data_IF_653130455445
#
_entry.id   IF_653130455445
#
_cell.length_a   1.000
_cell.length_b   1.000
_cell.length_c   1.000
_cell.angle_alpha   90.00
_cell.angle_beta   90.00
_cell.angle_gamma   90.00
#
_symmetry.space_group_name_H-M   'P 1'
#
loop_
_entity.id
_entity.type
_entity.pdbx_description
1 polymer ?
#
# COMPACT_ATOMS: atom_id res chain seq x y z
N UNK A 1 11.20 4.74 -6.44
CA UNK A 1 10.55 3.15 -5.36
C UNK A 1 10.63 3.52 -4.07
N UNK A 2 9.82 2.63 -3.47
CA UNK A 2 9.69 3.25 -2.15
C UNK A 2 9.74 2.05 -0.81
N UNK A 3 10.90 2.70 0.13
CA UNK A 3 11.33 1.10 0.82
C UNK A 3 11.03 1.45 2.20
N UNK A 4 10.64 2.96 2.69
CA UNK A 4 10.07 3.15 4.16
C UNK A 4 11.46 3.30 5.12
N UNK A 5 12.75 3.10 4.22
CA UNK A 5 13.73 3.11 5.12
C UNK A 5 14.02 4.40 5.46
N UNK A 6 13.32 5.68 4.98
CA UNK A 6 14.09 7.11 5.33
C UNK A 6 13.15 7.54 6.56
N UNK A 7 11.69 6.86 6.78
CA UNK A 7 10.89 7.05 8.26
C UNK A 7 11.67 7.05 8.74
N UNK A 8 11.44 8.03 9.68
CA UNK A 8 12.35 8.57 11.13
C UNK A 8 12.50 7.33 12.32
N UNK A 9 13.41 6.75 13.00
CA UNK A 9 13.55 5.46 13.39
C UNK A 9 12.42 5.63 14.78
N UNK A 10 11.48 4.41 15.20
CA UNK A 10 9.95 4.83 16.06
C UNK A 10 11.01 4.62 17.13
N UNK A 11 10.94 5.65 17.96
CA UNK A 11 11.37 5.74 18.80
C UNK A 11 12.95 6.73 18.83
N UNK A 12 12.90 7.35 19.63
CA UNK A 12 14.87 8.03 20.24
C UNK A 12 14.49 7.23 21.57
N UNK A 13 13.79 6.72 22.25
CA UNK A 13 13.45 6.66 24.09
C UNK A 13 13.53 4.98 24.32
N UNK A 14 13.37 4.20 23.32
CA UNK A 14 13.34 2.67 23.79
C UNK A 14 14.37 2.03 22.78
N UNK A 15 15.40 1.70 24.10
CA UNK A 15 16.78 0.85 23.23
C UNK A 15 16.28 -0.57 22.99
N UNK A 16 15.15 -1.01 23.26
CA UNK A 16 15.40 -2.44 23.03
C UNK A 16 13.98 -2.70 21.97
N UNK A 17 14.83 -3.03 20.85
CA UNK A 17 14.05 -3.36 19.50
C UNK A 17 12.63 -4.10 19.53
N UNK A 18 12.69 -4.66 20.43
CA UNK A 18 11.48 -5.48 20.83
C UNK A 18 9.95 -4.80 20.94
N UNK A 19 10.60 -3.63 21.73
CA UNK A 19 9.31 -3.04 22.69
C UNK A 19 8.82 -1.84 21.62
N UNK A 20 9.26 -1.64 20.32
CA UNK A 20 9.24 -0.33 19.61
C UNK A 20 7.29 -0.81 19.01
N UNK A 21 6.39 0.00 18.94
CA UNK A 21 5.63 0.17 18.97
C UNK A 21 5.20 0.38 16.88
N UNK A 22 4.41 -0.42 16.53
CA UNK A 22 3.86 0.29 15.03
C UNK A 22 3.27 1.85 15.00
N UNK A 23 3.93 2.56 14.32
CA UNK A 23 3.28 4.08 13.74
C UNK A 23 2.28 4.00 12.54
N UNK A 24 1.88 4.93 12.16
CA UNK A 24 1.09 4.77 11.19
C UNK A 24 1.92 5.81 9.84
N UNK A 25 1.66 5.45 9.11
CA UNK A 25 2.33 6.08 7.60
C UNK A 25 1.96 7.32 7.48
N UNK A 26 2.63 8.35 7.57
CA UNK A 26 2.37 9.91 7.75
C UNK A 26 2.02 9.86 6.44
N UNK A 27 0.81 11.02 6.14
CA UNK A 27 0.51 11.14 4.82
C UNK A 27 0.49 12.55 4.64
N UNK A 28 1.30 12.95 3.37
CA UNK A 28 1.38 12.59 2.48
C UNK A 28 3.15 11.99 2.55
N UNK A 29 3.69 10.53 2.05
CA UNK A 29 4.36 10.19 2.00
C UNK A 29 5.07 10.08 0.73
N UNK A 30 6.37 10.69 0.44
CA UNK A 30 6.82 10.69 -1.16
C UNK A 30 5.41 11.54 -2.17
N UNK A 31 4.64 11.89 -1.89
CA UNK A 31 3.54 13.00 -2.78
C UNK A 31 2.50 11.29 -2.58
N UNK A 32 2.51 10.56 -2.12
CA UNK A 32 1.55 9.33 -2.39
C UNK A 32 0.60 9.60 -0.92
N UNK A 33 -0.44 9.10 -0.44
CA UNK A 33 -1.26 8.81 0.40
C UNK A 33 -1.43 7.29 0.85
N UNK A 34 -1.33 7.05 1.81
CA UNK A 34 -1.74 5.73 2.53
C UNK A 34 -3.15 5.65 3.03
N UNK A 35 -4.22 4.49 3.16
CA UNK A 35 -5.22 4.80 3.62
C UNK A 35 -4.80 4.85 5.18
N UNK A 36 -6.03 4.36 6.17
CA UNK A 36 -5.70 3.92 7.36
C UNK A 36 -5.43 2.86 7.31
N UNK A 37 -4.68 1.92 8.66
CA UNK A 37 -4.19 0.75 8.49
C UNK A 37 -2.66 0.41 8.00
N UNK A 38 -2.63 1.38 7.21
CA UNK A 38 -0.96 1.37 6.83
C UNK A 38 0.07 1.48 8.24
N UNK A 39 0.95 1.07 8.62
CA UNK A 39 1.83 1.21 9.76
C UNK A 39 3.02 0.76 9.31
N UNK A 40 4.12 1.35 9.83
CA UNK A 40 5.94 0.96 9.88
C UNK A 40 5.79 0.29 10.77
N UNK A 41 6.27 -1.28 10.70
CA UNK A 41 7.19 -2.01 11.39
C UNK A 41 8.58 -2.48 11.54
N UNK A 42 9.34 -2.19 12.51
CA UNK A 42 10.43 -2.35 12.74
C UNK A 42 10.46 -4.10 13.29
N UNK A 43 11.56 -4.75 12.48
CA UNK A 43 11.87 -5.66 12.94
C UNK A 43 12.67 -5.93 14.34
N UNK A 44 12.21 -6.55 15.44
CA UNK A 44 11.52 -8.16 15.10
C UNK A 44 10.25 -8.46 15.71
N UNK A 45 9.18 -6.93 15.72
CA UNK A 45 8.38 -7.70 15.94
C UNK A 45 7.29 -8.29 15.02
N UNK A 46 7.37 -7.84 13.26
CA UNK A 46 6.94 -8.62 12.53
C UNK A 46 7.55 -9.52 12.09
N UNK A 47 6.43 -10.90 11.42
CA UNK A 47 6.51 -12.10 11.08
C UNK A 47 7.57 -12.34 10.04
N UNK A 48 7.53 -11.03 9.21
CA UNK A 48 8.30 -10.92 7.93
C UNK A 48 9.73 -10.07 7.63
N UNK A 49 10.63 -10.46 7.45
CA UNK A 49 11.67 -9.93 7.61
C UNK A 49 11.79 -8.49 6.18
N UNK A 50 12.41 -7.32 6.42
CA UNK A 50 12.28 -5.87 5.09
C UNK A 50 13.29 -6.79 4.01
N UNK A 51 12.72 -6.45 2.96
CA UNK A 51 13.52 -7.15 1.81
C UNK A 51 14.68 -5.63 1.89
N UNK A 52 14.46 -4.13 1.71
CA UNK A 52 15.46 -3.37 2.31
C UNK A 52 15.29 -2.87 3.62
N UNK A 53 16.41 -2.97 4.17
CA UNK A 53 16.30 -2.81 5.96
C UNK A 53 16.54 -1.16 6.12
N UNK A 54 15.91 -0.67 6.94
CA UNK A 54 15.22 -1.21 8.22
C UNK A 54 14.19 -1.73 8.31
N UNK A 55 13.27 -0.99 7.41
CA UNK A 55 11.86 -0.98 7.91
C UNK A 55 11.34 -1.33 6.36
N UNK A 56 9.61 -1.59 6.94
CA UNK A 56 8.63 -2.04 6.00
C UNK A 56 7.67 -1.64 6.43
N UNK A 57 6.37 -1.98 5.68
CA UNK A 57 4.62 -1.50 5.60
C UNK A 57 4.33 -2.84 6.18
N UNK A 58 3.03 -2.73 7.08
CA UNK A 58 2.88 -3.60 7.72
C UNK A 58 1.03 -2.85 6.92
N UNK A 59 -0.10 -3.56 6.56
CA UNK A 59 -1.46 -3.17 6.43
C UNK A 59 -2.38 -4.36 7.51
N UNK A 60 -2.88 -3.38 8.37
CA UNK A 60 -3.83 -4.08 9.18
C UNK A 60 -4.70 -3.59 8.94
N UNK A 61 -6.17 -4.38 8.34
CA UNK A 61 -7.43 -4.32 8.34
C UNK A 61 -8.24 -4.29 9.27
N UNK A 62 -9.40 -3.13 9.25
CA UNK A 62 -10.29 -3.03 10.47
C UNK A 62 -11.24 -4.33 10.13
N UNK A 63 -11.15 -5.17 11.25
CA UNK A 63 -11.91 -5.97 11.64
C UNK A 63 -13.43 -6.26 11.27
N UNK A 64 -13.53 -4.89 12.52
CA UNK A 64 -14.56 -4.13 12.83
C UNK A 64 -15.65 -3.39 12.23
N UNK A 65 -15.47 -3.75 10.30
CA UNK A 65 -16.19 -3.04 10.01
C UNK A 65 -18.25 -3.47 9.78
N UNK A 66 -18.86 -2.75 9.29
CA UNK A 66 -20.25 -3.07 9.56
C UNK A 66 -20.74 -3.06 8.13
N UNK A 67 -19.32 -2.69 7.37
CA UNK A 67 -19.63 -2.19 5.64
C UNK A 67 -20.34 -3.24 5.35
N UNK A 68 -21.14 -3.38 3.93
CA UNK A 68 -21.21 -4.57 2.95
C UNK A 68 -20.31 -4.89 2.13
N UNK A 69 -19.09 -4.00 1.58
CA UNK A 69 -18.12 -4.57 0.70
C UNK A 69 -16.78 -4.50 1.02
N UNK A 70 -16.56 -6.24 1.18
CA UNK A 70 -15.05 -5.92 2.06
C UNK A 70 -13.95 -5.31 0.70
N UNK A 71 -14.35 -5.38 -0.35
CA UNK A 71 -13.23 -4.95 -0.81
C UNK A 71 -13.57 -3.34 -0.73
N UNK A 72 -14.19 -2.78 -0.28
CA UNK A 72 -13.93 -1.03 0.15
C UNK A 72 -12.47 -0.45 0.76
N UNK A 73 -11.94 0.40 0.63
CA UNK A 73 -11.00 0.77 1.78
C UNK A 73 -11.46 1.39 3.07
N UNK A 74 -10.71 1.75 3.82
CA UNK A 74 -11.20 2.01 5.15
C UNK A 74 -11.51 3.45 5.08
N UNK A 75 -11.10 4.08 3.84
CA UNK A 75 -11.10 5.80 3.86
C UNK A 75 -12.74 6.18 3.20
N UNK A 76 -12.90 4.68 2.52
CA UNK A 76 -14.59 4.96 1.80
C UNK A 76 -15.94 5.27 2.59
N UNK A 77 -16.80 5.70 2.29
CA UNK A 77 -18.07 5.58 2.75
C UNK A 77 -18.49 3.81 3.29
N UNK A 78 -18.27 3.22 2.43
CA UNK A 78 -18.52 1.92 3.05
C UNK A 78 -17.57 1.35 3.97
N UNK A 79 -16.41 1.73 4.34
CA UNK A 79 -15.77 0.89 5.14
C UNK A 79 -15.13 -0.38 4.71
N UNK A 80 -13.36 -0.73 4.25
CA UNK A 80 -13.54 -2.15 3.98
C UNK A 80 -11.96 -2.45 4.26
N UNK A 81 -11.67 -3.57 3.98
CA UNK A 81 -10.38 -4.54 4.58
C UNK A 81 -8.81 -4.39 4.01
N UNK A 82 -9.19 -3.21 2.66
CA UNK A 82 -8.22 -3.08 1.90
C UNK A 82 -7.67 -1.63 1.99
N UNK A 83 -5.99 -1.84 1.51
CA UNK A 83 -5.35 -0.70 1.81
C UNK A 83 -5.52 0.08 0.78
N UNK A 84 -5.40 1.15 0.28
CA UNK A 84 -5.29 2.01 -0.85
C UNK A 84 -4.24 2.73 -0.56
N UNK A 85 -3.43 3.05 -2.09
CA UNK A 85 -2.09 4.24 -2.13
C UNK A 85 -3.13 5.27 -3.47
N UNK A 86 -3.02 6.48 -2.78
CA UNK A 86 -3.57 7.36 -3.86
C UNK A 86 -2.59 8.53 -4.20
N UNK A 87 -2.54 8.94 -5.14
CA UNK A 87 -1.63 10.55 -5.47
C UNK A 87 -2.37 11.36 -4.08
N UNK A 88 -1.26 12.33 -3.87
CA UNK A 88 -1.31 13.22 -2.83
C UNK A 88 -2.37 14.45 -2.93
N UNK A 89 -2.80 14.56 -4.57
CA UNK A 89 -3.56 15.52 -5.03
C UNK A 89 -5.19 14.33 -5.48
N UNK A 90 -5.44 13.43 -5.12
CA UNK A 90 -6.33 12.78 -5.50
C UNK A 90 -6.77 12.62 -6.81
N UNK A 91 -5.85 13.23 -8.41
CA UNK A 91 -6.02 13.51 -9.35
C UNK A 91 -7.05 14.53 -9.46
N UNK A 92 -7.15 15.18 -8.65
CA UNK A 92 -8.05 16.54 -8.71
C UNK A 92 -6.96 17.90 -9.86
N UNK A 93 -5.79 17.84 -10.27
CA UNK A 93 -5.14 18.14 -10.82
C UNK A 93 -4.50 17.64 -12.03
N UNK A 94 -4.41 16.43 -12.00
CA UNK A 94 -4.05 15.35 -12.85
C UNK A 94 -2.04 15.50 -13.07
N UNK A 95 -1.76 16.43 -12.20
CA UNK A 95 -0.17 16.06 -12.04
C UNK A 95 0.36 15.09 -11.60
N UNK A 96 0.07 14.11 -10.68
CA UNK A 96 0.39 13.02 -10.22
C UNK A 96 -0.22 11.69 -10.60
N UNK A 97 -0.70 11.51 -11.82
CA UNK A 97 -0.89 10.10 -12.03
C UNK A 97 0.44 9.52 -12.44
N UNK A 98 0.37 7.92 -12.26
CA UNK A 98 1.28 7.29 -11.37
C UNK A 98 1.13 5.93 -12.11
N UNK A 99 2.15 5.48 -12.84
CA UNK A 99 2.40 3.93 -12.83
C UNK A 99 2.47 3.00 -11.11
N UNK A 100 1.92 2.32 -11.24
CA UNK A 100 2.43 0.57 -10.40
C UNK A 100 3.28 -0.49 -10.53
N UNK A 101 4.13 -1.20 -10.52
CA UNK A 101 5.11 -2.08 -11.19
C UNK A 101 5.05 -3.30 -10.05
N UNK A 102 4.28 -2.73 -8.99
CA UNK A 102 4.01 -3.73 -7.83
C UNK A 102 5.46 -4.03 -6.83
N UNK A 103 5.59 -4.92 -5.96
CA UNK A 103 6.20 -4.34 -4.37
C UNK A 103 6.32 -6.17 -4.31
N UNK A 104 7.24 -5.82 -3.07
CA UNK A 104 7.42 -7.73 -2.05
C UNK A 104 6.53 -7.88 -1.02
N UNK A 105 6.05 -8.74 -0.80
CA UNK A 105 4.93 -8.98 -0.47
C UNK A 105 4.83 -10.22 0.64
N UNK A 106 4.05 -10.18 1.64
CA UNK A 106 3.96 -10.98 2.67
C UNK A 106 2.52 -11.33 3.37
N UNK A 107 1.91 -12.10 3.51
CA UNK A 107 0.68 -12.67 4.48
C UNK A 107 0.39 -13.24 5.63
N UNK A 108 -0.54 -13.11 6.40
CA UNK A 108 -0.98 -13.64 8.16
C UNK A 108 -1.63 -15.24 7.40
N UNK A 109 -0.40 -15.81 6.86
CA UNK A 109 -1.14 -17.06 6.58
C UNK A 109 -0.48 -18.41 7.17
N UNK A 110 -0.38 -19.42 7.87
CA UNK A 110 0.44 -20.72 8.01
C UNK A 110 0.30 -21.69 7.03
N UNK A 111 -0.74 -21.70 6.02
CA UNK A 111 -0.82 -22.74 5.00
C UNK A 111 -1.49 -22.50 3.74
N UNK A 112 -2.81 -22.16 3.87
CA UNK A 112 -3.47 -21.67 2.86
C UNK A 112 -3.05 -20.15 1.85
N UNK A 113 -2.72 -20.77 0.54
CA UNK A 113 -2.17 -19.39 -0.32
C UNK A 113 -2.73 -18.14 0.13
N UNK A 114 -2.31 -17.06 0.18
CA UNK A 114 -3.05 -15.49 -0.07
C UNK A 114 -2.94 -15.13 -1.08
N UNK A 115 -4.29 -14.38 -1.57
CA UNK A 115 -4.64 -14.21 -2.81
C UNK A 115 -4.89 -12.72 -2.44
N UNK A 116 -3.76 -12.20 -3.52
CA UNK A 116 -3.60 -10.47 -3.65
C UNK A 116 -4.56 -10.09 -4.78
N UNK A 117 -5.79 -9.11 -4.85
CA UNK A 117 -6.71 -8.47 -5.71
C UNK A 117 -5.94 -6.90 -5.61
N UNK A 118 -5.43 -6.53 -7.07
CA UNK A 118 -4.65 -5.26 -7.12
C UNK A 118 -5.90 -4.96 -7.72
N UNK A 119 -6.43 -3.39 -7.67
CA UNK A 119 -7.23 -2.81 -8.38
C UNK A 119 -6.51 -1.10 -8.59
N UNK A 120 -6.91 -0.81 -10.22
CA UNK A 120 -5.93 0.47 -10.40
C UNK A 120 -7.40 1.54 -10.52
N UNK A 121 -7.20 2.62 -10.33
CA UNK A 121 -8.60 3.79 -10.08
C UNK A 121 -8.08 4.64 -10.79
N UNK A 122 -8.88 5.59 -11.56
CA UNK A 122 -8.67 6.98 -12.00
C UNK A 122 -9.86 7.75 -11.69
N UNK A 123 -9.37 8.63 -11.37
CA UNK A 123 -9.94 9.98 -10.90
C UNK A 123 -10.55 10.90 -12.77
N UNK A 124 -12.27 11.23 -12.39
CA UNK A 124 -12.38 11.57 -13.84
C UNK A 124 -13.43 13.32 -13.29
N UNK A 125 -12.39 13.99 -13.32
CA UNK A 125 -12.53 15.89 -13.23
C UNK A 125 -13.80 16.25 -13.46
N UNK A 126 -14.32 15.71 -14.58
CA UNK A 126 -15.81 16.26 -15.23
C UNK A 126 -16.85 15.51 -14.22
N UNK A 127 -16.64 14.29 -13.76
CA UNK A 127 -17.81 13.82 -12.86
C UNK A 127 -17.75 14.04 -11.54
N UNK A 128 -16.56 13.99 -11.02
CA UNK A 128 -16.31 14.17 -9.61
C UNK A 128 -15.98 12.92 -9.35
N UNK A 129 -15.85 11.64 -10.11
CA UNK A 129 -16.14 9.99 -9.77
C UNK A 129 -14.54 9.21 -9.81
N UNK A 130 -14.18 8.19 -8.62
CA UNK A 130 -13.36 7.66 -9.21
C UNK A 130 -13.58 6.03 -9.43
N UNK A 131 -13.11 5.71 -11.25
CA UNK A 131 -13.65 4.62 -11.66
C UNK A 131 -12.34 3.46 -11.45
N UNK A 132 -12.71 2.44 -11.70
CA UNK A 132 -11.40 1.23 -11.60
C UNK A 132 -11.34 1.28 -13.40
N UNK A 133 -10.46 1.06 -13.27
CA UNK A 133 -9.85 1.02 -14.65
C UNK A 133 -8.66 0.13 -15.65
N UNK A 134 -7.91 -1.21 -14.43
CA UNK A 134 -7.78 -1.97 -14.39
C UNK A 134 -8.01 -3.27 -13.19
N UNK A 135 -7.30 -4.14 -12.96
CA UNK A 135 -7.07 -5.17 -11.95
C UNK A 135 -6.47 -6.19 -12.30
N UNK A 136 -5.58 -7.28 -11.29
CA UNK A 136 -4.59 -8.19 -11.58
C UNK A 136 -4.94 -9.15 -10.34
N UNK A 137 -5.09 -10.33 -10.32
CA UNK A 137 -5.23 -11.00 -9.19
C UNK A 137 -4.09 -12.00 -9.08
N UNK A 138 -2.68 -12.25 -7.96
CA UNK A 138 -2.04 -12.95 -7.80
C UNK A 138 -1.63 -13.73 -6.44
N UNK A 139 -1.61 -14.84 -6.43
CA UNK A 139 -1.62 -15.88 -5.70
C UNK A 139 0.14 -15.90 -5.08
N UNK A 140 0.31 -16.05 -3.63
CA UNK A 140 1.71 -15.75 -2.81
C UNK A 140 1.60 -17.52 -2.27
N UNK A 141 2.58 -17.69 -1.86
CA UNK A 141 2.95 -18.97 -0.90
C UNK A 141 2.68 -18.65 0.08
N UNK A 142 1.83 -18.80 1.94
CA UNK A 142 2.12 -18.59 2.82
C UNK A 142 3.59 -18.63 3.30
N UNK A 143 3.21 -18.26 5.33
CA UNK A 143 4.51 -18.47 5.42
C UNK A 143 4.20 -19.45 6.49
N UNK A 144 4.74 -20.63 6.68
CA UNK A 144 4.08 -21.93 7.46
C UNK A 144 4.57 -21.66 9.11
N UNK A 145 5.55 -20.75 9.52
CA UNK A 145 6.24 -20.71 10.35
C UNK A 145 6.05 -18.99 11.42
N UNK A 146 5.40 -18.56 10.39
CA UNK A 146 5.16 -16.90 10.28
C UNK A 146 6.13 -16.49 11.32
N UNK A 147 7.25 -16.53 10.87
CA UNK A 147 8.62 -16.42 11.65
C UNK A 147 9.81 -16.04 10.79
N UNK A 148 10.70 -14.57 10.91
CA UNK A 148 11.79 -14.34 10.14
C UNK A 148 10.88 -15.04 8.70
N UNK A 149 9.96 -14.55 8.00
CA UNK A 149 9.24 -15.01 6.77
C UNK A 149 10.08 -14.10 5.03
N UNK A 150 10.72 -14.44 4.20
CA UNK A 150 10.90 -13.60 3.16
C UNK A 150 9.53 -13.28 2.34
N UNK A 151 9.66 -11.93 2.12
CA UNK A 151 8.78 -11.38 1.34
C UNK A 151 8.91 -11.61 -0.07
N UNK A 152 7.74 -11.85 -0.77
CA UNK A 152 7.75 -12.29 -2.07
C UNK A 152 7.51 -11.36 -3.03
N UNK A 153 8.54 -11.82 -4.12
CA UNK A 153 7.93 -10.30 -5.51
C UNK A 153 6.74 -10.78 -6.36
N UNK A 154 5.22 -9.28 -5.95
CA UNK A 154 5.04 -9.78 -7.24
C UNK A 154 4.84 -8.62 -8.54
N UNK A 155 5.43 -8.62 -9.41
CA UNK A 155 4.98 -7.52 -10.13
C UNK A 155 3.60 -7.74 -11.28
N UNK A 156 3.12 -6.27 -11.31
CA UNK A 156 1.75 -5.87 -12.25
C UNK A 156 1.90 -6.11 -13.17
N UNK A 157 1.05 -5.82 -13.99
CA UNK A 157 0.65 -6.20 -15.66
C UNK A 157 1.11 -4.44 -16.40
N UNK A 158 1.66 -4.42 -17.84
CA UNK A 158 1.35 -2.99 -17.87
C UNK A 158 -0.06 -1.91 -18.08
N UNK A 159 -0.77 -2.84 -17.36
CA UNK A 159 -1.86 -2.00 -17.16
C UNK A 159 -2.29 -1.18 -16.30
N UNK A 160 -1.36 -1.55 -15.33
CA UNK A 160 -1.62 -0.43 -13.72
C UNK A 160 -0.45 0.72 -14.42
N UNK A 161 -1.10 1.86 -15.14
CA UNK A 161 -0.60 3.38 -16.04
C UNK A 161 -1.44 3.81 -15.81
N UNK A 162 -1.07 4.93 -15.70
CA UNK A 162 -2.32 6.58 -15.72
C UNK A 162 -3.08 6.14 -14.67
N UNK A 163 -2.66 6.35 -12.98
CA UNK A 163 -3.47 6.07 -12.02
C UNK A 163 -3.40 6.98 -10.98
N UNK A 164 -4.65 7.10 -10.58
CA UNK A 164 -4.88 8.03 -9.21
C UNK A 164 -4.98 7.54 -8.16
N UNK A 165 -4.90 6.05 -7.71
CA UNK A 165 -5.00 5.22 -6.84
C UNK A 165 -4.85 3.95 -7.24
N UNK A 166 -4.39 3.01 -6.07
CA UNK A 166 -4.31 1.52 -6.15
C UNK A 166 -4.90 1.22 -5.11
N UNK A 167 -5.84 -0.19 -4.88
CA UNK A 167 -6.48 -0.69 -3.95
C UNK A 167 -5.57 -1.72 -3.84
N UNK A 168 -5.49 -2.33 -3.05
CA UNK A 168 -4.95 -3.80 -2.76
C UNK A 168 -5.27 -4.55 -1.24
N UNK A 169 -6.11 -5.67 -1.87
CA UNK A 169 -7.05 -6.54 -0.79
C UNK A 169 -5.70 -7.73 -0.91
N UNK A 170 -6.09 -8.41 0.33
CA UNK A 170 -5.66 -9.57 0.94
C UNK A 170 -6.46 -10.90 1.68
N UNK A 171 -7.22 -11.87 0.55
CA UNK A 171 -7.53 -12.64 2.04
C UNK A 171 -6.80 -13.97 1.64
N UNK A 172 -6.99 -15.27 2.42
CA UNK A 172 -6.87 -16.13 2.42
C UNK A 172 -7.80 -17.09 3.48
N UNK A 173 -8.66 -18.33 2.51
CA UNK A 173 -9.63 -18.64 2.47
C UNK A 173 -10.83 -18.06 2.41
N UNK A 174 -10.74 -16.74 1.85
CA UNK A 174 -11.88 -15.78 1.50
C UNK A 174 -12.23 -15.09 3.12
N UNK A 175 -11.34 -14.90 3.69
CA UNK A 175 -11.38 -14.04 5.01
C UNK A 175 -9.65 -12.62 4.55
N UNK A 176 -10.11 -11.78 5.08
CA UNK A 176 -9.54 -10.67 5.11
C UNK A 176 -7.93 -11.22 6.23
N UNK A 177 -6.64 -10.36 5.44
CA UNK A 177 -5.31 -11.05 6.34
C UNK A 177 -4.81 -9.80 6.44
N UNK A 178 -3.72 -9.70 7.93
CA UNK A 178 -2.61 -8.61 7.97
C UNK A 178 -1.92 -9.25 6.48
N UNK A 179 -1.33 -7.70 6.03
CA UNK A 179 -0.16 -8.28 5.03
C UNK A 179 0.82 -7.38 5.33
N UNK A 180 1.96 -7.37 4.55
CA UNK A 180 3.03 -6.53 4.59
C UNK A 180 3.87 -6.69 3.19
N UNK A 181 4.49 -5.29 2.83
CA UNK A 181 4.81 -4.81 1.79
C UNK A 181 5.90 -3.94 2.06
N UNK A 182 7.08 -4.24 1.05
CA UNK A 182 8.16 -3.46 0.97
C UNK A 182 8.59 -3.05 -0.29
N UNK A 183 9.62 -2.27 -0.59
CA UNK A 183 10.49 -2.24 -2.55
C UNK A 183 9.10 -1.67 -3.07
N UNK A 184 8.08 -1.09 -2.90
CA UNK A 184 7.41 -0.37 -3.65
C UNK A 184 7.48 0.16 -5.06
N UNK A 185 7.53 -0.56 -6.08
CA UNK A 185 7.93 -0.31 -7.47
C UNK A 185 6.52 0.92 -8.02
N UNK A 186 6.77 2.31 -7.87
CA UNK A 186 5.88 3.19 -8.37
C UNK A 186 7.16 4.37 -9.83
N UNK A 187 6.11 4.85 -10.42
CA UNK A 187 6.79 5.93 -11.40
C UNK A 187 5.65 7.07 -11.58
N UNK A 188 6.20 8.16 -12.26
CA UNK A 188 5.23 8.78 -12.56
C UNK A 188 4.73 8.51 -13.79
N UNK A 189 3.40 8.77 -14.39
CA UNK A 189 3.12 8.36 -15.86
C UNK A 189 3.38 9.31 -16.94
N UNK A 190 3.52 10.62 -17.05
CA UNK A 190 4.32 11.92 -16.57
C UNK A 190 5.09 12.41 -17.09
N UNK A 191 6.54 12.03 -16.88
CA UNK A 191 7.49 12.54 -16.52
C UNK A 191 8.31 13.55 -17.75
N UNK A 192 7.44 14.30 -18.68
CA UNK A 192 7.91 15.67 -19.14
C UNK A 192 7.99 16.76 -18.01
N UNK A 193 8.58 17.60 -19.10
CA UNK A 193 9.30 18.96 -17.50
C UNK A 193 7.73 19.57 -17.32
N UNK A 194 6.82 19.95 -18.51
CA UNK A 194 5.96 20.55 -17.94
C UNK A 194 5.47 20.12 -16.46
N UNK A 195 5.19 18.63 -16.73
CA UNK A 195 4.22 17.46 -15.61
C UNK A 195 5.14 17.86 -14.36
N UNK A 196 6.37 17.73 -14.43
CA UNK A 196 7.03 18.10 -13.20
C UNK A 196 7.09 19.20 -12.97
N UNK A 197 7.30 20.38 -13.69
CA UNK A 197 6.32 21.94 -12.91
C UNK A 197 5.57 21.82 -12.31
N UNK A 198 4.06 21.54 -13.17
CA UNK A 198 2.95 20.59 -12.56
C UNK A 198 2.83 20.45 -11.22
N UNK A 199 3.72 19.53 -11.10
CA UNK A 199 3.86 18.26 -9.35
C UNK A 199 4.35 19.81 -8.25
N UNK A 200 5.46 20.52 -8.79
CA UNK A 200 6.22 21.44 -7.94
C UNK A 200 5.23 22.69 -7.46
N UNK A 201 4.35 22.96 -8.08
CA UNK A 201 3.83 24.31 -7.99
C UNK A 201 2.29 23.79 -7.37
N UNK A 202 2.07 22.41 -7.64
CA UNK A 202 0.56 21.84 -6.68
C UNK A 202 0.75 22.28 -5.40
N UNK A 203 0.27 22.21 -4.28
CA UNK A 203 0.21 21.79 -2.99
C UNK A 203 -0.65 20.83 -2.86
N UNK A 204 0.22 19.76 -2.07
CA UNK A 204 -0.42 18.45 -1.38
C UNK A 204 -0.91 18.61 0.26
N UNK A 205 -2.56 18.52 0.04
CA UNK A 205 -2.79 18.80 1.71
C UNK A 205 -3.34 17.36 2.23
#
# INVERSE_FOLDING_TARGET
>A
MLTFDDIPPLSVSDPNPNDVTPEPVFNPYHQFDFSDGFVVVPPPTAKYLPTSKPLFIEFIPNFNINGTDPMAGPNTLEYGYSGDIGNGDHGVTGCFGFNMYGATFGCDSNGPPCEFSFTGFRYNNTTGNTTAVTSQRVNIKACPTLSNCTLIPISLDNTFRDLDSVRINVTVASAPKIWWMDNLRLGWFDNSCKNGLCRISTPIH
#
